data_IF_026972621378
#
_entry.id   IF_026972621378
#
_cell.length_a   1.000
_cell.length_b   1.000
_cell.length_c   1.000
_cell.angle_alpha   90.00
_cell.angle_beta   90.00
_cell.angle_gamma   90.00
#
_symmetry.space_group_name_H-M   'P 1'
#
loop_
_entity.id
_entity.type
_entity.pdbx_description
1 polymer ?
#
# COMPACT_ATOMS: atom_id res chain seq x y z
N UNK A 1 2.66 -2.36 -24.71
CA UNK A 1 2.44 -2.53 -23.37
C UNK A 1 2.26 -1.28 -23.19
N UNK A 2 1.63 -0.63 -22.11
CA UNK A 2 0.51 0.19 -21.44
C UNK A 2 1.32 0.31 -20.15
N UNK A 3 1.82 1.87 -19.65
CA UNK A 3 1.67 1.73 -17.87
C UNK A 3 0.61 2.66 -17.71
N UNK A 4 -0.04 2.08 -16.54
CA UNK A 4 -1.42 3.39 -16.07
C UNK A 4 -1.19 3.46 -14.72
N UNK A 5 -0.86 4.67 -14.10
CA UNK A 5 -0.90 5.20 -12.98
C UNK A 5 -2.20 6.17 -12.38
N UNK A 6 -2.71 5.14 -11.57
CA UNK A 6 -3.61 5.67 -10.25
C UNK A 6 -3.20 6.43 -9.08
N UNK A 7 -3.61 7.53 -8.62
CA UNK A 7 -3.63 7.97 -7.35
C UNK A 7 -4.81 7.67 -6.39
N UNK A 8 -4.43 8.06 -5.47
CA UNK A 8 -4.67 7.30 -4.21
C UNK A 8 -6.44 7.74 -3.97
N UNK A 9 -6.69 8.68 -4.97
CA UNK A 9 -8.48 9.42 -4.98
C UNK A 9 -9.43 8.01 -6.22
N UNK A 10 -8.59 7.14 -6.94
CA UNK A 10 -8.86 6.53 -8.00
C UNK A 10 -8.97 5.46 -7.12
N UNK A 11 -8.22 4.83 -5.69
CA UNK A 11 -8.70 3.98 -5.38
C UNK A 11 -8.43 3.94 -3.85
N UNK A 12 -9.39 4.94 -3.42
CA UNK A 12 -9.47 5.50 -2.36
C UNK A 12 -11.03 4.81 -1.55
N UNK A 13 -11.70 4.28 -2.20
CA UNK A 13 -12.84 2.98 -1.73
C UNK A 13 -12.64 1.53 -2.72
N UNK A 14 -13.48 0.61 -2.40
CA UNK A 14 -13.84 0.01 -2.66
C UNK A 14 -14.31 -0.09 -4.18
N UNK A 15 -15.78 0.67 -3.96
CA UNK A 15 -16.61 1.12 -5.54
C UNK A 15 -15.43 1.91 -6.54
N UNK A 16 -14.39 2.71 -6.19
CA UNK A 16 -13.48 3.08 -6.87
C UNK A 16 -11.91 2.16 -7.45
N UNK A 17 -11.41 1.33 -6.47
CA UNK A 17 -10.83 -0.30 -6.72
C UNK A 17 -11.52 -1.01 -8.34
N UNK A 18 -12.90 -1.25 -7.69
CA UNK A 18 -13.91 -1.88 -8.79
C UNK A 18 -14.06 -1.00 -9.56
N UNK A 19 -13.80 -0.10 -10.38
CA UNK A 19 -13.67 0.68 -11.19
C UNK A 19 -12.28 0.96 -12.34
N UNK A 20 -11.05 1.02 -10.95
CA UNK A 20 -9.85 0.73 -11.57
C UNK A 20 -9.73 -0.65 -12.61
N UNK A 21 -9.96 -1.32 -11.76
CA UNK A 21 -10.02 -2.83 -11.91
C UNK A 21 -10.50 -3.37 -13.35
N UNK A 22 -11.66 -2.28 -13.53
CA UNK A 22 -12.59 -2.69 -15.23
C UNK A 22 -11.58 -1.83 -15.99
N UNK A 23 -10.71 -0.73 -16.11
CA UNK A 23 -10.23 0.00 -16.45
C UNK A 23 -9.01 -0.99 -17.51
N UNK A 24 -8.29 -1.53 -16.57
CA UNK A 24 -7.19 -2.33 -16.50
C UNK A 24 -7.77 -3.57 -17.33
N UNK A 25 -8.73 -4.56 -16.49
CA UNK A 25 -9.26 -5.86 -17.49
C UNK A 25 -9.61 -5.90 -19.07
N UNK A 26 -8.56 -5.49 -19.61
CA UNK A 26 -9.09 -5.94 -21.35
C UNK A 26 -7.93 -6.33 -21.47
N UNK A 27 -7.82 -6.90 -22.98
CA UNK A 27 -6.86 -7.78 -23.33
C UNK A 27 -5.41 -7.79 -23.49
N UNK A 28 -5.01 -6.57 -23.12
CA UNK A 28 -3.53 -6.03 -23.53
C UNK A 28 -2.81 -5.85 -22.14
N UNK A 29 -1.71 -6.47 -22.20
CA UNK A 29 -0.56 -5.96 -21.47
C UNK A 29 -0.61 -5.09 -20.36
N UNK A 30 -0.71 -4.65 -19.27
CA UNK A 30 -0.21 -3.48 -18.88
C UNK A 30 0.58 -3.59 -17.43
N UNK A 31 1.25 -2.36 -17.22
CA UNK A 31 1.65 -1.99 -15.89
C UNK A 31 0.88 -0.93 -14.93
N UNK A 32 0.50 -1.52 -13.98
CA UNK A 32 -0.76 -0.80 -13.21
C UNK A 32 0.01 -0.49 -12.18
N UNK A 33 0.24 1.09 -11.96
CA UNK A 33 1.29 1.57 -10.59
C UNK A 33 -0.24 2.43 -9.61
N UNK A 34 -0.11 1.88 -8.33
CA UNK A 34 -1.19 2.43 -7.36
C UNK A 34 0.13 3.60 -6.37
N UNK A 35 -1.18 4.99 -6.07
CA UNK A 35 -0.78 5.19 -4.85
C UNK A 35 -1.41 4.48 -3.93
N UNK A 36 -0.69 4.83 -2.68
CA UNK A 36 -1.36 4.42 -1.42
C UNK A 36 -2.98 5.32 -1.18
N UNK A 37 -4.04 4.41 -0.67
CA UNK A 37 -5.50 4.82 -0.55
C UNK A 37 -5.52 6.31 0.11
N UNK A 38 -6.45 7.09 -0.42
CA UNK A 38 -6.24 8.39 0.09
C UNK A 38 -6.85 8.56 1.27
N UNK A 39 -5.97 9.60 2.04
CA UNK A 39 -6.41 9.31 3.67
C UNK A 39 -4.97 8.61 4.04
N UNK A 40 -4.78 7.32 3.79
CA UNK A 40 -3.51 6.74 4.08
C UNK A 40 -1.75 7.01 4.51
N UNK A 41 -1.57 8.03 3.29
CA UNK A 41 -0.41 8.67 3.63
C UNK A 41 -0.30 9.52 4.71
N UNK A 42 -1.44 10.73 4.77
CA UNK A 42 -1.56 11.26 6.01
C UNK A 42 -1.52 10.91 7.47
N UNK A 43 -2.05 9.71 7.80
CA UNK A 43 -2.00 8.72 8.74
C UNK A 43 -0.77 8.04 8.79
N UNK A 44 0.16 7.78 7.77
CA UNK A 44 0.99 6.98 8.23
C UNK A 44 2.11 8.57 8.35
N UNK A 45 2.13 9.49 7.72
CA UNK A 45 3.03 10.82 8.04
C UNK A 45 2.71 11.20 9.76
N UNK A 46 1.72 11.35 10.24
CA UNK A 46 1.14 11.26 11.63
C UNK A 46 1.54 10.68 12.85
N UNK A 47 1.37 9.58 12.39
CA UNK A 47 2.06 8.55 12.77
C UNK A 47 3.68 8.06 13.26
N UNK A 48 4.35 8.44 12.21
CA UNK A 48 6.02 8.99 12.41
C UNK A 48 5.97 10.09 13.10
N UNK A 49 5.18 10.89 13.09
CA UNK A 49 5.56 12.14 13.89
C UNK A 49 5.36 11.87 15.28
N UNK A 50 3.98 11.07 15.30
CA UNK A 50 3.87 10.41 16.79
C UNK A 50 5.20 9.98 17.59
N UNK A 51 6.02 8.91 16.73
CA UNK A 51 7.23 8.02 17.52
C UNK A 51 8.11 9.19 17.48
N UNK A 52 9.00 10.25 16.18
CA UNK A 52 9.37 11.34 16.76
C UNK A 52 9.17 11.97 18.28
N UNK A 53 7.67 12.52 18.27
CA UNK A 53 7.59 12.64 19.80
C UNK A 53 7.91 11.79 20.98
N UNK A 54 8.10 10.58 20.90
CA UNK A 54 7.40 9.73 21.51
C UNK A 54 5.87 9.44 22.25
N UNK A 55 5.29 9.84 21.25
CA UNK A 55 3.91 9.36 22.00
C UNK A 55 3.21 8.45 21.52
N UNK A 56 3.50 7.15 21.85
CA UNK A 56 2.81 5.86 21.31
C UNK A 56 1.32 5.57 21.40
N UNK A 57 0.49 6.64 22.33
CA UNK A 57 -0.70 6.59 23.01
C UNK A 57 -1.47 6.93 21.39
N UNK A 58 -1.37 8.32 21.25
CA UNK A 58 -1.55 9.03 19.95
C UNK A 58 -1.20 8.14 18.57
N UNK A 59 0.14 8.10 18.37
CA UNK A 59 0.29 6.38 17.37
C UNK A 59 -0.64 5.37 17.12
N UNK A 60 -1.10 4.91 18.03
CA UNK A 60 -1.29 3.68 18.15
C UNK A 60 -2.96 4.23 18.11
N UNK A 61 -3.73 5.43 18.31
CA UNK A 61 -5.33 5.63 17.88
C UNK A 61 -5.36 5.69 16.57
N UNK A 62 -4.16 6.56 16.16
CA UNK A 62 -4.23 7.10 14.53
C UNK A 62 -4.03 5.24 13.49
N UNK A 63 -3.11 4.72 14.01
CA UNK A 63 -2.87 3.39 13.65
C UNK A 63 -4.20 2.84 13.43
N UNK A 64 -5.40 2.39 14.68
CA UNK A 64 -6.12 1.58 15.13
C UNK A 64 -7.38 2.20 13.89
N UNK A 65 -7.21 3.44 13.85
CA UNK A 65 -8.31 4.08 12.88
C UNK A 65 -8.34 3.77 11.47
N UNK A 66 -6.92 3.58 11.12
CA UNK A 66 -6.31 3.41 9.86
C UNK A 66 -6.89 2.27 9.12
N UNK A 67 -6.90 1.08 10.18
CA UNK A 67 -6.60 -0.35 10.29
C UNK A 67 -8.19 -0.48 10.02
N UNK A 68 -9.39 0.11 11.45
CA UNK A 68 -10.81 -0.52 10.98
C UNK A 68 -11.09 0.30 9.54
N UNK A 69 -10.42 1.08 9.03
CA UNK A 69 -10.60 2.26 7.53
C UNK A 69 -10.58 0.77 6.27
N UNK A 70 -9.59 0.30 6.46
CA UNK A 70 -8.89 -1.03 5.67
C UNK A 70 -9.89 -2.10 5.93
N UNK A 71 -10.11 -2.58 7.20
CA UNK A 71 -11.27 -3.54 7.42
C UNK A 71 -12.46 -3.13 6.36
N UNK A 72 -13.13 -2.07 6.83
CA UNK A 72 -14.34 -1.43 6.08
C UNK A 72 -14.37 -1.98 4.52
N UNK A 73 -13.32 -1.32 3.89
CA UNK A 73 -12.79 -1.67 2.20
C UNK A 73 -12.37 -2.89 2.28
N UNK A 74 -11.88 -3.73 2.88
CA UNK A 74 -11.67 -5.25 2.63
C UNK A 74 -13.22 -5.53 2.95
N UNK A 75 -14.05 -5.64 2.94
CA UNK A 75 -15.67 -5.93 3.57
C UNK A 75 -16.23 -6.18 2.05
N UNK A 76 -16.28 -4.61 1.85
CA UNK A 76 -16.99 -4.02 0.82
C UNK A 76 -16.55 -4.41 -0.88
N UNK A 77 -15.01 -4.58 -0.72
CA UNK A 77 -14.21 -5.26 -1.95
C UNK A 77 -14.62 -6.58 -2.31
N UNK A 78 -14.15 -7.49 -1.58
CA UNK A 78 -14.46 -8.94 -1.97
C UNK A 78 -15.50 -9.56 -1.61
N UNK A 79 -16.03 -10.83 -2.22
CA UNK A 79 -17.11 -11.47 -1.90
C UNK A 79 -16.59 -12.72 -1.54
N UNK A 80 -15.57 -13.37 -1.94
CA UNK A 80 -14.80 -14.54 -1.41
C UNK A 80 -13.93 -14.27 -0.29
N UNK A 81 -14.93 -15.18 0.81
CA UNK A 81 -14.20 -14.78 2.35
C UNK A 81 -12.80 -15.54 2.14
N UNK A 82 -12.14 -16.08 0.96
CA UNK A 82 -10.83 -16.50 1.12
C UNK A 82 -9.48 -15.18 0.59
N UNK A 83 -10.49 -14.58 -0.26
CA UNK A 83 -9.39 -13.19 -0.55
C UNK A 83 -9.88 -12.19 0.48
N UNK A 84 -11.29 -11.87 1.23
CA UNK A 84 -11.01 -10.95 2.23
C UNK A 84 -9.94 -11.64 3.70
N UNK A 85 -9.79 -12.66 3.99
CA UNK A 85 -8.97 -13.07 4.76
C UNK A 85 -7.41 -12.91 4.92
N UNK A 86 -6.81 -13.20 2.92
CA UNK A 86 -5.76 -13.01 2.64
C UNK A 86 -5.72 -11.61 2.59
N UNK A 87 -6.50 -10.34 2.34
CA UNK A 87 -6.02 -9.32 2.50
C UNK A 87 -6.12 -8.72 3.77
N UNK A 88 -7.20 -9.10 4.47
CA UNK A 88 -7.18 -8.62 5.87
C UNK A 88 -5.70 -9.32 6.44
N UNK A 89 -5.27 -10.52 6.77
CA UNK A 89 -4.20 -11.02 7.31
C UNK A 89 -2.94 -9.94 6.73
N UNK A 90 -2.56 -9.50 5.48
CA UNK A 90 -1.73 -8.70 4.84
C UNK A 90 -1.73 -7.23 5.24
N UNK A 91 -2.81 -6.84 5.50
CA UNK A 91 -2.73 -5.26 6.16
C UNK A 91 -2.88 -5.15 7.89
N UNK A 92 -2.81 -6.36 8.20
CA UNK A 92 -2.54 -6.51 9.25
C UNK A 92 -0.75 -6.48 9.83
N UNK A 93 -0.09 -7.83 9.25
CA UNK A 93 0.99 -7.83 8.85
C UNK A 93 2.07 -6.77 8.83
N UNK A 94 1.42 -5.36 7.81
CA UNK A 94 2.01 -4.07 7.44
C UNK A 94 1.47 -3.36 9.09
N UNK A 95 0.59 -3.42 9.32
CA UNK A 95 0.56 -2.44 10.50
C UNK A 95 0.91 -2.92 11.88
N UNK A 96 1.52 -4.21 12.01
CA UNK A 96 2.25 -4.78 12.91
C UNK A 96 3.46 -4.21 12.59
N UNK A 97 4.08 -4.21 11.58
CA UNK A 97 5.49 -3.87 10.95
C UNK A 97 5.93 -2.06 10.87
N UNK A 98 4.70 -1.57 10.67
CA UNK A 98 4.15 0.10 11.19
C UNK A 98 4.43 0.32 12.72
N UNK A 99 4.13 -0.83 13.52
CA UNK A 99 4.08 -0.27 14.85
C UNK A 99 4.99 -0.49 15.47
N UNK A 100 6.19 -2.03 15.00
CA UNK A 100 7.33 -2.13 15.32
C UNK A 100 8.23 -0.88 15.72
N UNK A 101 8.05 -0.12 14.61
CA UNK A 101 9.11 1.07 15.09
C UNK A 101 8.36 1.71 16.76
N UNK A 102 7.81 1.71 16.70
CA UNK A 102 7.03 2.46 18.75
C UNK A 102 8.23 2.54 19.46
N UNK A 103 9.22 1.23 19.38
CA UNK A 103 10.11 1.00 20.26
C UNK A 103 11.43 1.04 19.98
N UNK A 104 12.00 1.98 19.00
CA UNK A 104 13.24 1.68 18.27
C UNK A 104 13.77 3.15 18.24
N UNK A 105 14.70 3.49 18.22
CA UNK A 105 15.34 5.18 18.22
C UNK A 105 14.59 5.29 16.27
N UNK A 106 13.93 6.36 16.50
CA UNK A 106 13.30 6.30 14.97
C UNK A 106 14.21 7.34 14.38
N UNK A 107 13.98 7.48 12.65
CA UNK A 107 14.94 8.13 12.74
C UNK A 107 14.48 8.40 10.39
N UNK A 108 14.85 9.21 10.05
CA UNK A 108 14.50 9.73 8.68
C UNK A 108 13.98 8.16 7.63
N UNK A 109 14.79 7.38 7.82
CA UNK A 109 14.78 6.20 6.95
C UNK A 109 13.33 5.32 7.36
N UNK A 110 13.22 5.13 8.80
CA UNK A 110 11.97 4.28 9.11
C UNK A 110 10.73 5.07 8.63
N UNK A 111 11.41 6.55 8.44
CA UNK A 111 9.44 7.14 8.42
C UNK A 111 9.25 6.88 6.99
N UNK A 112 10.22 7.16 5.87
CA UNK A 112 10.05 6.78 4.41
C UNK A 112 9.50 5.32 4.10
N UNK A 113 10.19 4.01 5.30
CA UNK A 113 9.90 2.67 5.40
C UNK A 113 8.37 2.93 5.88
N UNK A 114 7.77 3.26 6.93
CA UNK A 114 6.49 3.56 7.12
C UNK A 114 5.55 4.02 6.22
N UNK A 115 6.18 4.89 5.90
CA UNK A 115 5.20 5.90 4.20
C UNK A 115 5.19 4.70 3.19
N UNK A 116 5.84 3.91 2.66
CA UNK A 116 5.91 2.83 1.89
C UNK A 116 4.35 2.08 1.98
N UNK A 117 4.82 1.34 3.43
CA UNK A 117 3.09 0.58 3.67
C UNK A 117 1.51 0.91 3.21
N UNK A 118 1.45 2.33 2.77
CA UNK A 118 0.21 2.69 1.96
C UNK A 118 0.41 1.83 0.67
N UNK A 119 1.44 1.76 -0.46
CA UNK A 119 1.03 1.72 -1.27
C UNK A 119 1.51 -0.24 -1.58
N UNK A 120 2.12 -0.34 -0.45
CA UNK A 120 2.35 -1.76 -0.66
C UNK A 120 0.56 -2.71 -0.27
N UNK A 121 0.00 -2.09 0.45
CA UNK A 121 -1.65 -2.47 1.15
C UNK A 121 -2.22 -2.10 0.00
N UNK A 122 -2.20 -0.89 -0.67
CA UNK A 122 -2.85 -1.27 -1.67
C UNK A 122 -2.69 -1.68 -3.14
N UNK A 123 -2.10 -2.00 -3.27
CA UNK A 123 -1.05 -2.68 -4.55
C UNK A 123 -1.51 -4.57 -4.37
N UNK A 124 -1.07 -4.57 -3.08
CA UNK A 124 -1.99 -5.96 -2.69
C UNK A 124 -3.57 -6.08 -2.89
N UNK A 125 -4.27 -5.07 -2.34
CA UNK A 125 -5.40 -5.23 -2.28
C UNK A 125 -6.23 -5.63 -3.98
N UNK A 126 -5.80 -4.38 -4.68
CA UNK A 126 -6.26 -4.82 -6.14
C UNK A 126 -5.40 -6.00 -6.79
N UNK A 127 -4.51 -6.47 -6.33
CA UNK A 127 -4.14 -7.55 -7.11
C UNK A 127 -5.06 -8.99 -6.76
N UNK A 128 -5.28 -9.09 -5.01
CA UNK A 128 -6.18 -10.28 -4.79
C UNK A 128 -7.71 -10.03 -5.10
N UNK A 129 -8.40 -8.90 -5.58
CA UNK A 129 -9.28 -8.14 -6.45
C UNK A 129 -9.09 -8.43 -7.72
N UNK A 130 -7.86 -8.63 -8.51
CA UNK A 130 -8.04 -8.76 -9.68
C UNK A 130 -8.12 -10.66 -10.17
N UNK A 131 -7.14 -11.34 -8.81
CA UNK A 131 -7.05 -12.89 -8.80
C UNK A 131 -8.44 -13.02 -8.57
N UNK A 132 -9.69 -12.78 -7.97
CA UNK A 132 -10.68 -13.05 -7.34
C UNK A 132 -11.67 -12.34 -8.61
N UNK A 133 -11.68 -11.78 -9.16
CA UNK A 133 -12.49 -11.89 -10.55
C UNK A 133 -11.49 -12.77 -11.92
N UNK A 134 -11.01 -13.69 -11.63
CA UNK A 134 -10.33 -14.37 -12.34
C UNK A 134 -9.11 -14.09 -13.83
N UNK A 135 -8.68 -12.66 -13.19
CA UNK A 135 -7.56 -12.03 -13.98
C UNK A 135 -6.41 -12.46 -13.46
N UNK A 136 -5.10 -12.89 -14.53
CA UNK A 136 -4.22 -13.33 -14.11
C UNK A 136 -2.99 -11.80 -14.31
N UNK A 137 -2.44 -11.99 -13.02
CA UNK A 137 -2.08 -10.61 -12.37
C UNK A 137 -0.69 -11.03 -11.75
N UNK A 138 0.34 -10.30 -11.73
CA UNK A 138 1.40 -10.48 -10.88
C UNK A 138 1.67 -9.32 -10.06
N UNK A 139 2.15 -9.35 -8.98
CA UNK A 139 2.18 -8.12 -7.82
C UNK A 139 3.71 -8.34 -7.96
N UNK A 140 4.81 -6.63 -8.76
CA UNK A 140 5.45 -6.35 -8.20
C UNK A 140 5.88 -5.20 -7.16
N UNK A 141 6.05 -5.50 -5.99
CA UNK A 141 6.51 -4.50 -4.61
C UNK A 141 7.94 -3.88 -5.60
N UNK A 142 7.81 -1.98 -5.50
CA UNK A 142 8.35 -1.50 -6.05
C UNK A 142 9.64 -1.55 -5.03
N UNK A 143 9.79 -1.82 -3.71
CA UNK A 143 10.97 -1.97 -3.14
C UNK A 143 11.64 -2.73 -3.67
N UNK A 144 11.18 -4.02 -4.36
CA UNK A 144 12.49 -5.15 -4.92
C UNK A 144 13.23 -4.85 -6.00
N UNK A 145 12.85 -3.61 -6.53
CA UNK A 145 13.53 -2.98 -8.08
C UNK A 145 13.56 -1.95 -8.13
N UNK A 146 13.08 -0.84 -7.11
CA UNK A 146 13.48 0.27 -7.42
C UNK A 146 14.12 1.34 -6.15
N UNK A 147 15.19 1.55 -6.53
CA UNK A 147 16.11 2.14 -5.62
C UNK A 147 16.24 3.42 -5.86
N UNK A 148 16.26 4.37 -4.75
CA UNK A 148 16.81 6.20 -4.31
C UNK A 148 17.95 6.04 -4.28
N UNK A 149 18.68 7.39 -4.66
CA UNK A 149 20.24 7.84 -4.26
C UNK A 149 19.69 8.44 -2.57
N UNK A 150 20.94 9.04 -1.76
CA UNK A 150 21.36 9.78 -0.95
C UNK A 150 20.13 11.19 -1.13
N UNK A 151 20.05 11.58 -2.42
CA UNK A 151 19.41 12.73 -2.38
C UNK A 151 17.83 12.54 -3.23
N UNK A 152 17.25 11.48 -2.54
CA UNK A 152 15.87 10.82 -2.93
C UNK A 152 15.81 10.76 -4.51
N UNK A 153 16.80 10.90 -5.45
CA UNK A 153 16.27 10.56 -6.29
C UNK A 153 16.30 9.06 -7.20
N UNK A 154 15.77 8.64 -7.69
CA UNK A 154 15.60 7.44 -8.53
C UNK A 154 16.84 7.30 -9.17
N UNK A 155 17.67 6.03 -8.29
CA UNK A 155 18.48 4.64 -8.88
C UNK A 155 18.42 4.60 -10.29
N UNK A 156 18.38 4.89 -11.28
CA UNK A 156 18.33 4.50 -12.57
C UNK A 156 19.18 3.17 -12.88
N UNK A 157 20.16 3.81 -12.68
CA UNK A 157 21.50 2.27 -12.57
C UNK A 157 21.07 0.86 -11.98
N UNK A 158 20.81 1.14 -10.50
CA UNK A 158 20.60 -0.07 -9.44
C UNK A 158 19.25 -0.39 -10.02
N UNK A 159 18.32 0.70 -10.41
CA UNK A 159 16.86 0.13 -10.46
C UNK A 159 16.41 -0.86 -11.83
N UNK A 160 17.47 -0.79 -12.64
CA UNK A 160 17.28 -1.42 -13.94
C UNK A 160 18.14 -2.48 -13.75
N UNK A 161 19.18 -2.94 -12.74
CA UNK A 161 19.64 -3.91 -13.10
C UNK A 161 18.80 -5.18 -12.03
N UNK A 162 17.43 -4.99 -11.72
CA UNK A 162 16.69 -5.91 -11.43
C UNK A 162 15.55 -6.41 -12.06
N UNK A 163 15.56 -5.65 -13.29
CA UNK A 163 14.35 -5.74 -14.19
C UNK A 163 14.98 -6.56 -15.43
#
# INVERSE_FOLDING_TARGET
MKVLKFGGTSVGSAQRIKNVASIVCDQEQKIVVLSAMAGTTNSLVEISECFHKKDPGKANAILSALEQAYVNHIEELYQSDTYKERAMQYMLERSQHVWSFSNMPFSMFDEKEILAQGELISTFLMTCYLEEQGVKVVLLPALNFMRITMDNEPDMELSLIHI
#
